data_IF_144089476980
#
_entry.id   IF_144089476980
#
_cell.length_a   1.000
_cell.length_b   1.000
_cell.length_c   1.000
_cell.angle_alpha   90.00
_cell.angle_beta   90.00
_cell.angle_gamma   90.00
#
_symmetry.space_group_name_H-M   'P 1'
#
loop_
_entity.id
_entity.type
_entity.pdbx_description
1 polymer ?
#
# COMPACT_ATOMS: atom_id res chain seq x y z
N UNK A 1 13.82 36.74 -2.64
CA UNK A 1 13.28 36.40 -3.44
C UNK A 1 11.88 35.33 -3.07
N UNK A 2 10.82 34.82 -3.80
CA UNK A 2 9.86 34.27 -2.85
C UNK A 2 9.94 33.09 -3.28
N UNK A 3 10.94 32.51 -3.57
CA UNK A 3 11.55 31.22 -3.34
C UNK A 3 10.98 30.13 -4.37
N UNK A 4 10.29 30.74 -5.38
CA UNK A 4 9.73 30.31 -7.00
C UNK A 4 11.08 30.43 -8.06
N UNK A 5 11.06 29.42 -8.90
CA UNK A 5 11.94 29.64 -10.39
C UNK A 5 12.03 30.93 -10.69
N UNK A 6 13.48 31.03 -10.99
CA UNK A 6 13.86 32.18 -11.21
C UNK A 6 13.87 32.52 -12.87
N UNK A 7 13.49 33.71 -13.45
CA UNK A 7 13.38 34.57 -14.64
C UNK A 7 14.44 35.54 -14.69
N UNK A 8 14.68 35.55 -16.26
CA UNK A 8 16.06 36.14 -16.51
C UNK A 8 17.14 36.09 -16.06
N UNK A 9 17.74 37.45 -15.51
CA UNK A 9 19.24 37.09 -14.67
C UNK A 9 19.16 36.40 -13.64
N UNK A 10 17.81 35.98 -12.95
CA UNK A 10 18.09 35.42 -11.66
C UNK A 10 17.81 36.60 -10.47
N UNK A 11 18.17 36.42 -8.95
CA UNK A 11 17.94 37.56 -7.77
C UNK A 11 19.67 38.15 -7.92
N UNK A 12 19.58 38.82 -8.50
CA UNK A 12 21.09 39.53 -8.02
C UNK A 12 21.70 39.83 -6.43
N UNK A 13 22.43 38.75 -6.17
CA UNK A 13 22.46 39.45 -4.94
C UNK A 13 24.44 40.23 -4.23
N UNK A 14 24.59 40.05 -5.81
CA UNK A 14 26.14 41.23 -5.54
C UNK A 14 26.13 41.53 -7.20
N UNK A 15 26.29 42.89 -6.76
CA UNK A 15 26.10 44.16 -8.03
C UNK A 15 27.46 44.79 -8.70
N UNK A 16 28.59 44.38 -9.60
CA UNK A 16 29.04 45.16 -9.87
C UNK A 16 29.02 46.61 -10.50
N UNK A 17 29.56 47.66 -9.93
CA UNK A 17 29.34 48.96 -9.71
C UNK A 17 30.27 49.75 -10.31
N UNK A 18 30.10 50.91 -11.28
CA UNK A 18 31.49 51.85 -11.80
C UNK A 18 32.46 50.79 -12.06
N UNK A 19 31.79 49.97 -12.85
CA UNK A 19 32.90 49.43 -14.10
C UNK A 19 33.76 48.13 -13.19
N UNK A 20 33.44 47.89 -11.97
CA UNK A 20 33.99 46.79 -11.15
C UNK A 20 34.01 45.41 -12.02
N UNK A 21 35.17 45.00 -12.04
CA UNK A 21 35.66 43.20 -12.58
C UNK A 21 35.14 42.48 -11.35
N UNK A 22 34.15 41.23 -11.57
CA UNK A 22 35.04 39.99 -10.43
C UNK A 22 35.40 38.75 -11.02
N UNK A 23 36.27 38.31 -10.42
CA UNK A 23 36.97 37.16 -10.82
C UNK A 23 35.96 35.95 -10.41
N UNK A 24 36.38 34.93 -11.75
CA UNK A 24 35.53 33.65 -11.33
C UNK A 24 35.64 32.90 -9.81
N UNK A 25 34.92 32.34 -9.16
CA UNK A 25 35.27 32.18 -7.78
C UNK A 25 35.24 33.52 -6.56
N UNK A 26 35.35 35.01 -7.25
CA UNK A 26 35.46 35.79 -6.34
C UNK A 26 34.19 35.32 -4.74
N UNK A 27 33.46 34.65 -5.49
CA UNK A 27 32.03 34.80 -4.89
C UNK A 27 31.77 32.98 -4.69
N UNK A 28 31.52 32.42 -3.59
CA UNK A 28 31.47 30.66 -3.31
C UNK A 28 29.91 30.51 -2.85
N UNK A 29 29.09 29.66 -2.85
CA UNK A 29 28.26 29.33 -2.00
C UNK A 29 28.05 28.72 -1.27
N UNK A 30 28.29 29.13 0.36
CA UNK A 30 29.00 27.93 1.31
C UNK A 30 28.16 26.88 1.58
N UNK A 31 26.69 27.24 1.40
CA UNK A 31 25.93 25.95 1.56
C UNK A 31 24.69 25.28 0.66
N UNK A 32 24.14 24.59 0.62
CA UNK A 32 23.36 24.47 -0.47
C UNK A 32 22.00 25.14 -0.06
N UNK A 33 21.30 26.00 -1.14
CA UNK A 33 20.37 27.38 -0.47
C UNK A 33 19.61 26.69 -1.63
N UNK A 34 18.14 26.55 -0.28
CA UNK A 34 16.80 25.88 -0.41
C UNK A 34 15.71 26.81 -0.42
N UNK A 35 14.50 26.65 -1.39
CA UNK A 35 13.54 27.57 -0.56
C UNK A 35 12.42 26.82 -1.52
N UNK A 36 10.65 27.21 -1.35
CA UNK A 36 9.76 26.05 -1.23
C UNK A 36 10.21 24.88 -2.30
N UNK A 37 10.09 24.68 -3.29
CA UNK A 37 10.11 23.38 -4.11
C UNK A 37 11.56 23.23 -4.74
N UNK A 38 12.19 24.62 -4.77
CA UNK A 38 13.98 24.87 -5.69
C UNK A 38 14.84 25.12 -4.85
N UNK A 39 16.01 24.64 -5.57
CA UNK A 39 17.06 24.39 -4.83
C UNK A 39 17.88 25.66 -5.83
N UNK A 40 18.53 26.35 -5.31
CA UNK A 40 19.13 27.92 -6.29
C UNK A 40 20.64 28.13 -5.74
N UNK A 41 21.60 27.72 -7.20
CA UNK A 41 22.92 28.33 -7.31
C UNK A 41 23.17 29.77 -7.52
N UNK A 42 24.43 29.72 -6.73
CA UNK A 42 25.02 31.38 -6.89
C UNK A 42 25.83 31.01 -8.57
N UNK A 43 25.43 32.49 -9.26
CA UNK A 43 26.26 32.21 -10.68
C UNK A 43 26.63 33.62 -11.08
N UNK A 44 27.74 33.98 -11.87
CA UNK A 44 28.41 35.73 -12.38
C UNK A 44 27.77 35.29 -13.44
N UNK A 45 26.97 36.19 -13.71
CA UNK A 45 26.91 36.92 -15.35
C UNK A 45 27.60 37.84 -15.82
N UNK A 46 27.90 37.88 -16.97
CA UNK A 46 28.36 38.81 -18.46
C UNK A 46 28.68 40.15 -18.01
N UNK A 47 27.96 40.42 -16.89
CA UNK A 47 27.86 42.34 -16.38
C UNK A 47 28.62 42.01 -15.36
N UNK A 48 29.80 40.91 -15.01
CA UNK A 48 30.29 41.04 -13.75
C UNK A 48 29.62 40.79 -12.34
N UNK A 49 28.38 40.88 -12.27
CA UNK A 49 27.53 41.08 -11.12
C UNK A 49 27.08 39.16 -11.24
N UNK A 50 26.46 39.06 -10.07
CA UNK A 50 26.76 38.09 -9.09
C UNK A 50 25.00 37.05 -8.64
N UNK A 51 24.15 36.69 -9.38
CA UNK A 51 22.48 36.66 -8.96
C UNK A 51 22.89 34.78 -8.50
N UNK A 52 21.67 34.88 -8.27
CA UNK A 52 20.95 33.17 -7.43
C UNK A 52 19.89 33.03 -8.65
N UNK A 53 19.93 31.46 -8.98
CA UNK A 53 19.33 31.39 -10.05
C UNK A 53 18.60 29.81 -9.49
N UNK A 54 17.36 29.22 -9.66
CA UNK A 54 16.93 28.37 -9.52
C UNK A 54 17.29 27.02 -10.46
N UNK A 55 17.20 25.67 -10.34
CA UNK A 55 17.82 24.90 -10.54
C UNK A 55 16.40 24.34 -11.43
N UNK A 56 16.99 24.20 -12.82
CA UNK A 56 15.66 23.36 -13.74
C UNK A 56 14.67 22.34 -13.26
N UNK A 57 15.08 21.62 -12.19
CA UNK A 57 14.85 20.95 -11.62
C UNK A 57 13.97 21.10 -10.29
N UNK A 58 13.24 20.21 -9.62
CA UNK A 58 12.31 20.58 -8.28
C UNK A 58 13.63 19.49 -7.44
N UNK A 59 13.10 20.31 -6.00
CA UNK A 59 14.62 19.89 -5.35
C UNK A 59 14.05 17.69 -5.20
N UNK A 60 14.87 17.17 -4.77
CA UNK A 60 14.34 15.32 -3.98
C UNK A 60 13.27 15.66 -3.14
N UNK A 61 13.61 16.24 -2.16
CA UNK A 61 11.75 16.26 -1.10
C UNK A 61 10.54 16.69 -1.60
N UNK A 62 10.50 16.87 -2.84
CA UNK A 62 8.76 17.46 -3.33
C UNK A 62 8.62 15.47 -3.88
N UNK A 63 8.99 15.03 -4.41
CA UNK A 63 8.53 13.63 -4.39
C UNK A 63 8.74 12.40 -3.34
N UNK A 64 9.97 13.10 -2.80
CA UNK A 64 10.02 12.06 -1.37
C UNK A 64 9.05 12.59 -0.56
N UNK A 65 8.57 13.64 -0.53
CA UNK A 65 7.35 13.97 0.45
C UNK A 65 6.16 13.57 -0.11
N UNK A 66 6.16 14.02 -1.44
CA UNK A 66 4.89 13.55 -2.30
C UNK A 66 4.50 11.81 -1.81
N UNK A 67 5.56 11.31 -2.20
CA UNK A 67 4.96 9.87 -1.90
C UNK A 67 4.69 9.00 -0.77
N UNK A 68 4.65 10.02 0.49
CA UNK A 68 4.32 9.68 1.68
C UNK A 68 2.54 9.35 1.58
N UNK A 69 2.02 9.86 0.95
CA UNK A 69 0.12 10.14 0.45
C UNK A 69 0.01 8.38 -0.12
N UNK A 70 1.39 8.12 -0.80
CA UNK A 70 0.91 7.02 -1.78
C UNK A 70 1.19 5.62 -0.59
N UNK A 71 2.00 6.06 0.06
CA UNK A 71 2.83 4.71 0.97
C UNK A 71 1.73 4.28 1.83
N UNK A 72 0.83 5.33 3.02
CA UNK A 72 0.46 5.26 4.12
C UNK A 72 -0.46 4.62 3.00
N UNK A 73 -1.22 4.55 1.96
CA UNK A 73 -2.91 4.79 1.41
C UNK A 73 -2.45 3.23 0.63
N UNK A 74 -1.46 2.85 0.41
CA UNK A 74 -0.77 0.77 -0.13
C UNK A 74 -0.69 0.45 0.87
N UNK A 75 0.19 0.60 2.40
CA UNK A 75 -0.27 0.21 3.74
C UNK A 75 -1.96 -0.53 3.77
N UNK A 76 -2.31 0.74 3.79
CA UNK A 76 -3.67 0.46 4.32
C UNK A 76 -4.85 -0.47 3.49
N UNK A 77 -4.41 -0.19 2.23
CA UNK A 77 -5.17 -1.41 1.13
C UNK A 77 -4.89 -2.47 1.58
N UNK A 78 -3.53 -2.94 1.51
CA UNK A 78 -2.85 -4.25 1.77
C UNK A 78 -3.36 -4.97 2.85
N UNK A 79 -3.28 -4.21 4.25
CA UNK A 79 -3.68 -4.66 5.46
C UNK A 79 -5.05 -5.07 5.02
N UNK A 80 -5.85 -4.53 4.67
CA UNK A 80 -7.54 -4.64 4.61
C UNK A 80 -7.60 -5.68 3.53
N UNK A 81 -6.74 -6.01 2.43
CA UNK A 81 -6.85 -7.15 1.67
C UNK A 81 -6.14 -8.24 2.54
N UNK A 82 -5.40 -8.37 3.52
CA UNK A 82 -4.76 -9.60 3.92
C UNK A 82 -5.81 -10.57 4.36
N UNK A 83 -7.18 -10.41 4.69
CA UNK A 83 -8.21 -11.18 4.54
C UNK A 83 -8.16 -12.49 3.91
N UNK A 84 -7.92 -13.48 3.99
CA UNK A 84 -8.18 -14.81 3.05
C UNK A 84 -9.54 -14.91 3.77
N UNK A 85 -10.90 -15.21 2.65
CA UNK A 85 -11.92 -15.65 3.15
C UNK A 85 -12.11 -17.12 3.50
N UNK A 86 -11.78 -17.85 4.26
CA UNK A 86 -12.24 -18.80 4.39
C UNK A 86 -13.68 -19.92 4.65
N UNK A 87 -14.05 -20.07 3.01
CA UNK A 87 -14.21 -21.21 3.14
C UNK A 87 -14.41 -22.30 3.82
N UNK A 88 -14.81 -22.76 5.00
CA UNK A 88 -14.61 -23.96 5.86
C UNK A 88 -14.24 -23.81 6.77
N UNK A 89 -15.02 -23.87 7.70
CA UNK A 89 -14.86 -23.72 9.07
C UNK A 89 -16.21 -24.30 9.39
N UNK A 90 -16.82 -25.11 9.35
CA UNK A 90 -18.06 -26.04 9.80
C UNK A 90 -17.59 -26.23 11.29
N UNK A 91 -18.84 -25.50 12.05
CA UNK A 91 -18.98 -25.39 13.24
C UNK A 91 -19.39 -23.66 13.71
N UNK A 92 -20.28 -24.41 14.93
CA UNK A 92 -20.96 -22.71 15.85
C UNK A 92 -19.63 -22.21 16.90
N UNK A 93 -18.49 -22.64 16.13
CA UNK A 93 -17.29 -21.91 17.03
C UNK A 93 -16.68 -20.77 16.54
N UNK A 94 -16.54 -19.27 17.59
CA UNK A 94 -15.81 -18.38 17.48
C UNK A 94 -14.29 -18.91 17.25
N UNK A 95 -13.97 -18.05 16.27
CA UNK A 95 -12.71 -18.23 15.81
C UNK A 95 -11.47 -16.80 16.36
N UNK A 96 -10.19 -17.18 16.65
CA UNK A 96 -9.00 -16.16 16.78
C UNK A 96 -7.81 -16.71 15.76
N UNK A 97 -7.82 -15.81 14.88
CA UNK A 97 -6.33 -15.61 13.72
C UNK A 97 -5.33 -14.75 14.13
N UNK A 98 -4.62 -14.87 13.86
CA UNK A 98 -2.84 -14.51 13.85
C UNK A 98 -2.62 -14.48 12.76
N UNK A 99 -2.06 -13.34 11.68
CA UNK A 99 -1.18 -13.24 10.60
C UNK A 99 -0.36 -12.33 10.88
N UNK A 100 1.06 -12.77 9.99
CA UNK A 100 2.18 -12.28 9.43
C UNK A 100 2.17 -11.91 8.13
N UNK A 101 2.29 -10.79 7.62
CA UNK A 101 2.45 -10.35 6.15
C UNK A 101 3.68 -9.38 5.74
N UNK A 102 4.09 -9.68 4.91
CA UNK A 102 5.40 -8.83 4.47
C UNK A 102 5.37 -9.06 2.94
N UNK A 103 6.72 -8.00 2.18
CA UNK A 103 6.26 -8.71 0.76
C UNK A 103 7.63 -7.04 0.48
N UNK A 104 6.96 -6.49 -1.15
CA UNK A 104 8.19 -5.72 -1.53
C UNK A 104 6.94 -4.99 -2.84
N UNK A 105 7.45 -3.33 -2.45
CA UNK A 105 6.02 -2.97 -3.44
C UNK A 105 6.42 -1.70 -4.24
N UNK A 106 6.16 -1.19 -4.98
CA UNK A 106 6.92 -0.18 -6.19
C UNK A 106 5.97 0.44 -6.81
N UNK A 107 6.65 1.58 -7.52
CA UNK A 107 5.99 1.96 -8.33
C UNK A 107 6.77 3.02 -9.45
N UNK A 108 6.73 2.48 -10.75
CA UNK A 108 7.47 3.32 -11.54
C UNK A 108 7.32 4.58 -11.90
N UNK A 109 8.21 5.61 -12.65
CA UNK A 109 7.94 6.68 -13.00
C UNK A 109 7.14 6.86 -14.02
N UNK A 110 5.95 7.79 -13.91
CA UNK A 110 4.92 7.60 -15.07
C UNK A 110 4.91 9.03 -16.04
N UNK A 111 5.99 9.73 -15.93
CA UNK A 111 5.83 11.31 -16.40
C UNK A 111 6.04 11.81 -15.19
N UNK A 112 6.40 12.15 -14.12
CA UNK A 112 7.41 13.20 -13.17
C UNK A 112 5.87 13.65 -12.38
N UNK A 113 6.18 14.03 -11.40
CA UNK A 113 5.30 14.91 -10.27
C UNK A 113 4.66 16.07 -10.77
N UNK A 114 5.20 17.08 -11.71
CA UNK A 114 4.62 17.79 -12.52
C UNK A 114 3.14 17.94 -13.00
N UNK A 115 3.37 16.50 -13.71
CA UNK A 115 2.00 15.79 -14.65
C UNK A 115 1.27 14.97 -13.59
N UNK A 116 1.35 14.83 -12.04
CA UNK A 116 0.36 14.69 -11.27
C UNK A 116 1.18 12.79 -11.24
N UNK A 117 2.34 12.55 -11.69
CA UNK A 117 2.45 11.23 -11.35
C UNK A 117 3.07 10.52 -10.13
N UNK A 118 2.72 9.55 -10.00
CA UNK A 118 2.92 8.81 -8.36
C UNK A 118 4.76 9.29 -8.99
N UNK A 119 5.35 9.24 -7.56
CA UNK A 119 7.24 9.27 -7.76
C UNK A 119 7.61 7.77 -7.93
N UNK A 120 8.62 7.99 -8.51
CA UNK A 120 8.83 6.18 -8.62
C UNK A 120 9.47 5.96 -7.16
N UNK A 121 9.13 4.87 -6.85
CA UNK A 121 9.44 4.14 -5.52
C UNK A 121 9.73 2.64 -5.28
N UNK A 122 10.55 2.08 -4.26
CA UNK A 122 10.70 0.89 -4.34
C UNK A 122 10.70 0.25 -3.19
N UNK A 123 10.35 -0.55 -2.22
CA UNK A 123 10.27 -0.56 -1.25
C UNK A 123 9.70 -1.67 0.04
N UNK A 124 10.20 -2.19 1.26
CA UNK A 124 9.37 -3.48 1.47
C UNK A 124 8.48 -2.65 2.91
N UNK A 125 7.59 -3.64 3.45
CA UNK A 125 6.87 -3.80 4.28
C UNK A 125 6.14 -5.21 4.93
N UNK A 126 5.88 -4.66 6.12
CA UNK A 126 5.40 -5.67 7.29
C UNK A 126 4.81 -5.80 8.07
N UNK A 127 3.90 -6.42 8.71
CA UNK A 127 2.73 -6.38 9.98
C UNK A 127 2.14 -7.62 10.40
N UNK A 128 2.07 -7.50 11.70
CA UNK A 128 1.33 -8.43 12.15
C UNK A 128 -0.32 -8.10 12.53
N UNK A 129 -0.83 -9.08 12.42
CA UNK A 129 -2.57 -8.33 12.36
C UNK A 129 -3.18 -9.24 13.41
N UNK A 130 -3.63 -9.11 14.24
CA UNK A 130 -4.90 -10.22 15.10
C UNK A 130 -6.29 -9.80 15.31
N UNK A 131 -6.92 -10.82 14.96
CA UNK A 131 -8.55 -10.75 14.72
C UNK A 131 -9.25 -12.09 15.76
N UNK A 132 -10.42 -11.75 15.62
CA UNK A 132 -11.58 -12.57 16.84
C UNK A 132 -12.69 -12.19 16.04
N UNK A 133 -13.20 -13.28 16.53
CA UNK A 133 -14.75 -13.45 15.81
C UNK A 133 -16.07 -12.87 17.52
N UNK A 134 -16.94 -12.03 17.29
CA UNK A 134 -17.40 -11.52 18.41
C UNK A 134 -18.95 -12.46 18.83
N UNK A 135 -19.15 -12.33 17.49
CA UNK A 135 -20.72 -13.07 17.19
C UNK A 135 -20.81 -13.83 15.91
N UNK A 136 -21.28 -15.19 16.27
CA UNK A 136 -21.85 -15.68 14.74
C UNK A 136 -23.08 -16.19 15.47
N UNK A 137 -23.92 -15.91 14.52
CA UNK A 137 -25.78 -15.85 14.35
C UNK A 137 -26.09 -16.53 12.99
N UNK A 138 -27.44 -17.19 13.23
CA UNK A 138 -28.11 -17.76 11.91
C UNK A 138 -29.33 -16.57 11.93
N UNK A 139 -29.49 -16.06 10.71
CA UNK A 139 -30.60 -15.59 10.68
C UNK A 139 -31.49 -15.06 9.52
N UNK A 140 -32.45 -15.71 8.75
CA UNK A 140 -33.17 -15.78 7.59
C UNK A 140 -32.44 -16.73 6.39
N UNK A 141 -32.26 -17.51 6.99
CA UNK A 141 -31.23 -18.39 5.81
C UNK A 141 -29.83 -18.03 5.71
N UNK A 142 -29.24 -16.61 6.62
CA UNK A 142 -27.92 -16.20 6.16
C UNK A 142 -27.07 -16.78 7.28
N UNK A 143 -26.20 -16.86 7.36
CA UNK A 143 -24.98 -17.02 8.62
C UNK A 143 -23.87 -15.77 8.59
N UNK A 144 -23.90 -15.08 9.69
CA UNK A 144 -23.62 -13.55 10.02
C UNK A 144 -22.42 -13.88 11.34
N UNK A 145 -20.95 -13.60 10.62
CA UNK A 145 -20.80 -13.45 11.34
C UNK A 145 -19.41 -12.06 11.55
N UNK A 146 -19.44 -11.63 12.53
CA UNK A 146 -18.83 -10.64 12.66
C UNK A 146 -17.66 -10.06 13.97
N UNK A 147 -16.75 -9.41 13.78
CA UNK A 147 -15.45 -9.20 14.81
C UNK A 147 -14.79 -8.41 14.63
N UNK A 148 -13.88 -8.00 15.03
CA UNK A 148 -12.59 -7.23 15.13
C UNK A 148 -11.07 -7.40 15.49
N UNK A 149 -10.42 -6.60 14.58
CA UNK A 149 -8.94 -6.94 14.31
C UNK A 149 -8.31 -5.69 15.00
N UNK A 150 -6.60 -5.78 15.03
CA UNK A 150 -5.82 -4.50 15.31
C UNK A 150 -4.38 -5.59 15.04
N UNK A 151 -4.08 -4.53 14.39
CA UNK A 151 -2.54 -4.71 13.32
C UNK A 151 -1.97 -3.57 13.77
N UNK A 152 -0.11 -3.60 13.55
CA UNK A 152 0.81 -3.34 14.09
C UNK A 152 2.25 -3.60 12.66
N UNK A 153 2.44 -2.65 12.09
CA UNK A 153 3.46 -2.78 11.03
C UNK A 153 4.45 -1.48 10.58
N UNK A 154 4.97 -1.45 9.81
CA UNK A 154 6.33 -0.97 9.17
C UNK A 154 6.77 -0.94 8.00
N UNK A 155 6.60 -0.19 7.32
CA UNK A 155 7.15 0.18 5.48
C UNK A 155 8.42 1.11 5.30
N UNK A 156 8.98 0.42 4.76
CA UNK A 156 10.89 1.30 4.53
C UNK A 156 10.98 1.47 3.03
N UNK A 157 10.70 2.76 2.22
CA UNK A 157 10.27 2.50 0.72
C UNK A 157 11.49 3.59 0.15
N UNK A 158 12.40 3.50 -0.59
CA UNK A 158 13.36 4.56 -1.22
C UNK A 158 12.40 5.36 -2.39
N UNK A 159 12.18 6.06 -2.73
CA UNK A 159 12.15 7.31 -3.36
C UNK A 159 13.50 8.02 -4.68
N UNK A 160 12.53 7.60 -5.90
CA UNK A 160 13.37 8.52 -6.75
C UNK A 160 13.18 9.72 -7.29
N UNK A 161 13.82 10.99 -7.27
CA UNK A 161 13.77 11.78 -8.38
C UNK A 161 13.33 11.33 -10.06
N UNK A 162 12.33 12.70 -10.64
CA UNK A 162 12.28 12.56 -11.74
C UNK A 162 13.32 12.22 -12.90
N UNK A 163 14.43 12.57 -12.22
CA UNK A 163 15.60 12.07 -13.36
C UNK A 163 16.25 10.75 -12.77
N UNK A 164 16.02 10.11 -11.89
CA UNK A 164 15.88 8.79 -11.28
C UNK A 164 17.11 8.55 -10.62
N UNK A 165 17.33 9.88 -10.00
CA UNK A 165 18.27 9.94 -8.72
C UNK A 165 17.76 9.43 -7.76
N UNK A 166 18.65 9.46 -6.60
CA UNK A 166 18.03 8.63 -5.51
C UNK A 166 17.44 10.04 -4.55
N UNK A 167 15.86 10.52 -4.60
CA UNK A 167 15.32 11.43 -3.47
C UNK A 167 15.54 11.23 -1.96
N UNK A 168 15.51 9.74 -1.38
CA UNK A 168 15.78 9.75 -0.42
C UNK A 168 15.03 8.02 0.18
N UNK A 169 14.84 8.05 1.51
CA UNK A 169 13.65 6.75 2.56
C UNK A 169 12.46 7.61 3.23
N UNK A 170 11.73 7.28 2.59
CA UNK A 170 10.06 7.29 3.71
C UNK A 170 10.19 6.31 4.64
N UNK A 171 10.10 5.81 5.27
CA UNK A 171 9.35 5.24 6.59
C UNK A 171 7.86 5.36 7.47
N UNK A 172 7.34 4.54 7.34
CA UNK A 172 5.98 4.73 8.52
C UNK A 172 5.72 3.15 9.44
N UNK A 173 5.30 3.97 10.49
CA UNK A 173 5.28 2.93 11.56
C UNK A 173 3.84 3.51 11.72
N UNK A 174 3.10 1.91 11.37
CA UNK A 174 1.24 2.28 11.23
C UNK A 174 0.63 1.64 12.80
N UNK A 175 -0.51 1.81 13.08
CA UNK A 175 -1.45 0.86 14.13
C UNK A 175 -2.45 0.86 13.55
N UNK A 176 -3.51 -0.24 13.63
CA UNK A 176 -4.43 0.03 12.68
C UNK A 176 -5.79 -1.03 13.65
N UNK A 177 -6.80 -0.62 13.63
CA UNK A 177 -8.04 -1.01 14.09
C UNK A 177 -9.32 -1.18 13.05
N UNK A 178 -9.81 -2.51 13.08
CA UNK A 178 -11.24 -2.16 12.32
C UNK A 178 -11.83 -3.92 12.67
N UNK A 179 -13.15 -3.43 11.99
CA UNK A 179 -14.59 -4.46 12.68
C UNK A 179 -14.65 -4.87 10.89
N UNK A 180 -15.72 -5.98 11.20
CA UNK A 180 -15.94 -6.71 9.90
C UNK A 180 -17.43 -7.63 10.09
N UNK A 181 -17.85 -7.83 8.97
CA UNK A 181 -19.07 -8.28 8.73
C UNK A 181 -19.52 -9.00 7.73
N UNK A 182 -19.03 -10.75 7.97
CA UNK A 182 -19.38 -11.61 6.82
C UNK A 182 -20.79 -12.07 6.91
N UNK A 183 -21.26 -12.17 5.46
CA UNK A 183 -22.44 -12.78 5.13
C UNK A 183 -22.43 -14.00 4.59
N UNK A 184 -22.94 -15.01 5.03
CA UNK A 184 -22.98 -16.55 4.21
C UNK A 184 -24.53 -17.01 3.92
N UNK A 185 -24.60 -17.13 2.86
CA UNK A 185 -26.10 -17.50 2.52
C UNK A 185 -26.22 -18.91 2.61
N UNK A 186 -26.84 -19.43 3.27
CA UNK A 186 -26.56 -21.00 3.70
C UNK A 186 -27.43 -21.93 2.50
N UNK A 187 -27.93 -21.98 2.03
CA UNK A 187 -28.27 -22.37 0.85
C UNK A 187 -27.10 -22.59 -0.56
N UNK A 188 -26.85 -21.48 -1.10
CA UNK A 188 -26.29 -21.00 -2.48
C UNK A 188 -24.74 -20.34 -1.68
N UNK A 189 -24.13 -20.39 -0.80
CA UNK A 189 -22.92 -19.81 -1.12
C UNK A 189 -22.60 -18.58 -1.12
N UNK A 190 -23.54 -18.14 -1.36
CA UNK A 190 -22.70 -16.76 -1.88
C UNK A 190 -22.70 -15.88 -0.59
N UNK A 191 -21.69 -15.01 -0.63
CA UNK A 191 -21.01 -14.29 0.84
C UNK A 191 -20.73 -13.06 0.37
N UNK A 192 -20.79 -12.03 1.32
CA UNK A 192 -20.14 -11.00 1.13
C UNK A 192 -19.54 -10.21 2.28
N UNK A 193 -18.37 -9.65 2.45
CA UNK A 193 -17.67 -9.30 3.38
C UNK A 193 -17.75 -7.84 3.64
N UNK A 194 -17.78 -7.19 4.70
CA UNK A 194 -17.74 -5.52 5.17
C UNK A 194 -16.75 -5.64 6.18
N UNK A 195 -15.72 -4.79 5.70
CA UNK A 195 -14.84 -3.98 6.38
C UNK A 195 -14.35 -2.72 6.61
N UNK A 196 -14.66 -2.09 8.03
CA UNK A 196 -14.12 -1.24 8.28
C UNK A 196 -13.03 -0.99 8.83
N UNK A 197 -12.11 0.27 8.79
CA UNK A 197 -10.53 0.07 9.26
C UNK A 197 -10.09 1.31 9.33
N UNK A 198 -9.74 1.49 10.58
CA UNK A 198 -8.90 3.06 11.03
C UNK A 198 -7.28 3.16 10.76
N UNK A 199 -6.64 3.71 10.57
CA UNK A 199 -5.33 3.28 10.69
C UNK A 199 -4.45 5.34 11.27
N UNK A 200 -3.53 4.79 12.49
CA UNK A 200 -2.33 5.91 12.41
C UNK A 200 -1.57 5.79 11.47
N UNK A 201 -0.85 6.58 11.27
CA UNK A 201 0.68 6.74 10.54
C UNK A 201 1.51 7.73 11.05
N UNK A 202 3.14 7.10 11.49
CA UNK A 202 3.89 7.64 12.20
C UNK A 202 5.36 7.92 11.10
N UNK A 203 5.15 8.87 10.32
CA UNK A 203 6.39 8.65 8.97
C UNK A 203 7.42 10.09 9.14
N UNK A 204 8.34 9.44 8.68
CA UNK A 204 9.56 9.82 8.65
C UNK A 204 10.48 10.08 7.30
N UNK A 205 10.72 10.68 6.63
CA UNK A 205 11.05 11.38 5.17
C UNK A 205 12.05 11.69 5.51
N UNK A 206 13.52 11.18 4.86
CA UNK A 206 14.67 11.09 5.09
C UNK A 206 15.32 11.52 3.36
N UNK A 207 16.04 12.31 3.33
CA UNK A 207 16.94 12.87 1.95
C UNK A 207 18.34 13.17 2.93
N UNK A 208 19.45 13.52 1.45
CA UNK A 208 20.50 13.63 1.77
C UNK A 208 20.64 14.55 2.83
N UNK A 209 19.56 16.09 2.12
CA UNK A 209 19.55 17.78 3.14
C UNK A 209 18.71 17.72 3.97
N UNK A 210 17.66 17.01 3.75
CA UNK A 210 16.19 17.16 4.90
C UNK A 210 16.13 16.48 5.75
N UNK A 211 15.08 16.32 6.97
CA UNK A 211 14.39 15.53 7.50
C UNK A 211 13.16 15.96 7.71
N UNK A 212 11.84 15.02 7.45
CA UNK A 212 10.78 15.70 7.43
C UNK A 212 10.14 14.45 8.55
N UNK A 213 9.33 14.87 8.98
CA UNK A 213 7.95 14.13 9.86
C UNK A 213 6.84 14.46 9.91
N UNK A 214 5.90 13.49 9.45
CA UNK A 214 4.44 13.75 9.66
C UNK A 214 3.56 12.50 10.31
N UNK A 215 2.55 13.19 11.19
CA UNK A 215 1.93 11.76 11.64
C UNK A 215 0.39 11.77 10.56
N UNK A 216 -0.57 10.63 10.45
CA UNK A 216 -1.07 10.51 9.51
C UNK A 216 -2.44 9.69 10.48
N UNK A 217 -3.61 9.75 9.33
CA UNK A 217 -4.73 9.37 9.88
C UNK A 217 -5.36 8.66 8.67
N UNK A 218 -5.35 7.52 8.58
CA UNK A 218 -5.80 6.73 7.26
C UNK A 218 -7.54 6.20 7.55
N UNK A 219 -8.35 6.05 6.92
CA UNK A 219 -9.52 5.26 6.87
C UNK A 219 -9.60 4.32 5.75
N UNK A 220 -10.68 3.40 5.97
CA UNK A 220 -10.87 2.34 4.56
C UNK A 220 -12.01 1.67 4.93
N UNK A 221 -12.91 1.46 3.71
CA UNK A 221 -13.89 0.39 3.67
C UNK A 221 -13.78 -0.30 2.31
N UNK A 222 -14.05 -1.37 2.41
CA UNK A 222 -14.47 -2.38 1.14
C UNK A 222 -15.82 -3.33 1.69
N UNK A 223 -16.18 -3.24 0.49
CA UNK A 223 -17.21 -4.52 0.14
C UNK A 223 -16.42 -5.52 -0.73
N UNK A 224 -16.62 -6.73 -0.22
CA UNK A 224 -16.15 -7.87 -1.06
C UNK A 224 -17.47 -8.76 -1.11
N UNK A 225 -17.63 -9.56 -2.60
CA UNK A 225 -18.56 -10.77 -2.61
C UNK A 225 -17.86 -11.44 -2.94
N UNK A 226 -18.52 -13.12 -3.33
CA UNK A 226 -17.90 -14.15 -4.09
C UNK A 226 -19.47 -15.03 -4.15
N UNK A 227 -19.52 -15.89 -5.34
CA UNK A 227 -20.05 -17.01 -5.57
C UNK A 227 -19.56 -18.37 -6.22
N UNK A 228 -19.61 -19.13 -5.01
CA UNK A 228 -18.75 -20.28 -5.22
C UNK A 228 -19.92 -21.54 -5.95
N UNK A 229 -19.04 -22.25 -7.28
CA UNK A 229 -19.75 -23.20 -8.02
C UNK A 229 -18.83 -24.26 -8.26
N UNK A 230 -19.26 -25.35 -7.39
CA UNK A 230 -18.59 -26.78 -7.84
C UNK A 230 -18.09 -27.17 -9.45
N UNK A 231 -16.88 -27.08 -10.31
CA UNK A 231 -16.52 -27.92 -11.00
C UNK A 231 -16.53 -29.09 -11.09
N UNK A 232 -16.18 -30.00 -9.98
CA UNK A 232 -16.18 -31.30 -9.83
C UNK A 232 -16.20 -31.90 -8.11
N UNK A 233 -16.40 -32.84 -7.93
CA UNK A 233 -16.61 -33.38 -6.53
C UNK A 233 -15.66 -32.49 -5.66
N UNK A 234 -14.37 -32.25 -6.19
CA UNK A 234 -13.11 -31.83 -4.95
C UNK A 234 -12.43 -30.47 -5.78
N UNK A 235 -13.23 -29.72 -6.89
CA UNK A 235 -12.43 -28.54 -7.47
C UNK A 235 -13.69 -27.40 -6.98
N UNK A 236 -13.41 -26.15 -7.22
CA UNK A 236 -14.67 -25.25 -6.67
C UNK A 236 -13.62 -24.07 -7.61
N UNK A 237 -14.72 -23.26 -8.12
CA UNK A 237 -14.65 -21.67 -8.75
C UNK A 237 -15.52 -20.91 -8.07
N UNK A 238 -14.89 -19.69 -7.64
CA UNK A 238 -15.44 -18.59 -7.43
C UNK A 238 -15.45 -17.50 -7.49
N UNK A 239 -16.36 -16.59 -8.20
CA UNK A 239 -16.00 -15.72 -8.67
C UNK A 239 -15.99 -14.45 -7.86
N UNK A 240 -15.09 -13.52 -7.76
CA UNK A 240 -15.30 -12.24 -6.69
C UNK A 240 -15.11 -10.98 -7.06
N UNK A 241 -15.67 -10.07 -6.54
CA UNK A 241 -15.74 -8.90 -6.73
C UNK A 241 -15.50 -8.13 -5.35
N UNK A 242 -14.29 -7.16 -5.53
CA UNK A 242 -14.04 -6.42 -4.37
C UNK A 242 -14.36 -4.98 -4.67
N UNK A 243 -14.63 -3.74 -4.03
CA UNK A 243 -14.73 -2.49 -4.15
C UNK A 243 -14.40 -1.66 -2.79
N UNK A 244 -13.31 -1.30 -2.72
CA UNK A 244 -12.56 -0.69 -1.50
C UNK A 244 -12.82 0.94 -2.11
N UNK A 245 -12.61 2.14 -0.76
CA UNK A 245 -13.01 3.61 -0.85
C UNK A 245 -12.00 4.03 0.43
N UNK A 246 -11.04 4.56 0.21
CA UNK A 246 -10.02 4.95 1.69
C UNK A 246 -9.86 6.44 1.25
N UNK A 247 -9.51 7.24 2.60
CA UNK A 247 -9.17 8.47 2.31
C UNK A 247 -8.14 8.56 3.45
N UNK A 248 -7.08 9.44 3.40
CA UNK A 248 -5.81 9.87 4.37
C UNK A 248 -5.62 11.10 4.34
N UNK A 249 -5.67 11.72 5.96
CA UNK A 249 -4.77 12.97 6.23
C UNK A 249 -3.60 13.00 6.38
N UNK A 250 -2.47 13.70 6.44
CA UNK A 250 -1.33 13.77 6.97
C UNK A 250 -0.79 15.48 7.94
N UNK A 251 -0.72 15.23 8.55
CA UNK A 251 -0.30 16.30 9.64
C UNK A 251 0.70 17.58 8.52
N UNK A 252 -0.02 18.64 8.41
CA UNK A 252 1.11 19.43 8.14
C UNK A 252 2.34 19.65 8.60
N UNK A 253 3.71 20.10 7.65
CA UNK A 253 4.98 20.16 8.54
C UNK A 253 5.63 21.53 7.68
N UNK A 254 6.82 21.67 8.29
CA UNK A 254 7.95 22.26 7.57
C UNK A 254 9.38 21.73 7.54
N UNK A 255 10.16 22.27 6.46
CA UNK A 255 11.46 21.79 6.18
C UNK A 255 12.72 22.91 6.43
N UNK A 256 13.71 22.76 6.13
CA UNK A 256 15.16 23.93 6.06
C UNK A 256 14.43 25.10 5.05
N UNK A 257 13.40 24.45 4.07
CA UNK A 257 13.27 25.55 2.78
C UNK A 257 11.30 26.07 3.05
N UNK A 258 10.96 25.80 3.82
CA UNK A 258 9.43 25.95 3.68
C UNK A 258 8.42 25.06 4.60
N UNK A 259 7.24 25.66 4.35
CA UNK A 259 6.37 24.66 4.44
C UNK A 259 5.96 23.92 3.67
N UNK A 260 5.50 22.53 4.16
CA UNK A 260 4.86 21.26 3.67
C UNK A 260 3.46 21.05 4.07
N UNK A 261 2.40 21.15 3.15
CA UNK A 261 1.07 20.66 3.24
C UNK A 261 0.37 19.82 3.03
N UNK A 262 -0.31 18.80 3.80
CA UNK A 262 -0.92 17.72 2.53
C UNK A 262 -2.31 18.37 2.61
N UNK A 263 -2.94 17.93 1.50
CA UNK A 263 -4.30 18.06 1.23
C UNK A 263 -5.12 16.30 1.72
N UNK A 264 -6.35 16.52 1.64
CA UNK A 264 -7.19 15.41 1.82
C UNK A 264 -6.68 14.47 0.24
N UNK A 265 -6.21 12.80 1.20
CA UNK A 265 -5.52 11.98 0.48
C UNK A 265 -7.02 11.24 -0.02
N UNK A 266 -7.33 10.94 -0.92
CA UNK A 266 -8.47 9.98 -1.27
C UNK A 266 -7.83 8.81 -2.66
N UNK A 267 -8.61 7.39 -2.84
CA UNK A 267 -8.40 6.34 -3.54
C UNK A 267 -9.69 5.52 -3.77
N UNK A 268 -10.16 4.60 -4.48
CA UNK A 268 -11.12 4.09 -5.22
C UNK A 268 -10.60 2.84 -5.88
N UNK A 269 -11.16 1.50 -5.60
CA UNK A 269 -10.41 0.34 -5.93
C UNK A 269 -11.45 -0.52 -6.36
N UNK A 270 -11.38 -0.96 -7.52
CA UNK A 270 -12.11 -2.47 -7.48
C UNK A 270 -11.02 -3.58 -8.11
N UNK A 271 -11.40 -4.67 -6.92
CA UNK A 271 -11.12 -6.33 -7.75
C UNK A 271 -11.67 -7.10 -8.17
N UNK A 272 -11.60 -7.31 -9.37
CA UNK A 272 -12.44 -8.63 -9.87
C UNK A 272 -11.51 -9.67 -10.29
N UNK A 273 -12.25 -10.58 -9.84
CA UNK A 273 -11.11 -11.98 -10.55
C UNK A 273 -11.75 -13.15 -9.85
N UNK A 274 -11.51 -14.21 -10.22
CA UNK A 274 -11.92 -15.67 -9.36
C UNK A 274 -10.60 -16.90 -8.56
N UNK A 275 -11.27 -17.08 -7.70
CA UNK A 275 -10.82 -18.30 -7.04
C UNK A 275 -10.98 -19.46 -7.51
N UNK A 276 -10.02 -20.11 -7.86
CA UNK A 276 -10.13 -21.93 -7.96
C UNK A 276 -9.23 -22.30 -6.88
N UNK A 277 -9.79 -23.92 -7.03
CA UNK A 277 -9.41 -24.11 -5.41
C UNK A 277 -9.76 -26.04 -5.00
N UNK A 278 -9.33 -26.22 -4.28
CA UNK A 278 -9.79 -27.49 -3.63
C UNK A 278 -10.98 -27.26 -2.74
N UNK A 279 -11.71 -28.25 -2.57
CA UNK A 279 -12.72 -28.14 -1.51
C UNK A 279 -12.58 -29.69 -0.96
N UNK A 280 -11.60 -30.01 0.02
CA UNK A 280 -12.01 -31.34 0.89
C UNK A 280 -12.78 -30.64 2.00
N UNK A 281 -13.85 -31.83 2.13
CA UNK A 281 -14.38 -31.71 4.33
C UNK A 281 -12.84 -32.09 4.80
N UNK A 282 -12.45 -30.87 5.27
CA UNK A 282 -11.62 -31.24 6.52
C UNK A 282 -11.39 -31.86 7.89
N UNK A 283 -12.23 -33.44 7.28
CA UNK A 283 -12.57 -33.51 8.52
C UNK A 283 -11.94 -34.31 9.07
N UNK A 284 -10.94 -34.60 10.27
CA UNK A 284 -10.04 -35.24 10.43
C UNK A 284 -10.44 -36.67 10.94
N UNK A 285 -10.04 -37.90 10.12
CA UNK A 285 -10.92 -38.96 10.40
C UNK A 285 -11.04 -39.87 9.60
N UNK A 286 -11.00 -39.57 8.10
CA UNK A 286 -11.78 -41.03 7.45
C UNK A 286 -11.44 -40.78 5.94
N UNK A 287 -9.98 -40.61 5.43
CA UNK A 287 -9.76 -40.85 4.06
C UNK A 287 -9.69 -42.90 3.83
N UNK A 288 -11.25 -42.92 3.05
CA UNK A 288 -11.26 -43.98 2.44
C UNK A 288 -10.76 -43.65 0.86
N UNK A 289 -10.05 -44.63 0.73
CA UNK A 289 -9.47 -44.83 -0.44
C UNK A 289 -10.48 -45.74 -1.15
N UNK A 290 -11.27 -44.66 -1.96
CA UNK A 290 -11.89 -45.79 -2.98
C UNK A 290 -10.74 -45.96 -4.12
N UNK A 291 -10.33 -47.31 -3.55
CA UNK A 291 -9.82 -48.64 -4.52
C UNK A 291 -9.74 -49.66 -3.74
N UNK A 292 -10.50 -50.88 -3.98
CA UNK A 292 -10.78 -51.93 -3.50
C UNK A 292 -10.34 -52.85 -4.66
N UNK A 293 -9.40 -54.14 -4.05
CA UNK A 293 -9.36 -54.80 -5.12
C UNK A 293 -7.61 -54.83 -5.18
N UNK A 294 -6.89 -54.88 -4.48
CA UNK A 294 -5.49 -56.28 -4.66
C UNK A 294 -4.71 -56.26 -3.26
N UNK A 295 -4.49 -57.21 -2.75
CA UNK A 295 -3.66 -58.11 -1.42
C UNK A 295 -2.24 -57.45 -1.84
N UNK A 296 -2.01 -56.89 -0.60
CA UNK A 296 -0.39 -58.20 0.34
C UNK A 296 -0.07 -56.89 1.26
N UNK A 297 -0.40 -56.61 2.14
CA UNK A 297 0.94 -56.95 3.75
C UNK A 297 1.92 -55.21 3.12
N UNK A 298 1.29 -54.41 3.86
CA UNK A 298 2.45 -53.30 4.10
C UNK A 298 1.66 -51.90 4.59
N UNK A 299 0.43 -51.87 5.84
CA UNK A 299 -0.02 -50.75 6.32
C UNK A 299 0.85 -49.62 7.36
N UNK A 300 1.35 -48.91 6.56
CA UNK A 300 1.56 -47.58 7.44
C UNK A 300 0.57 -46.99 6.90
N UNK A 301 -0.21 -46.64 7.84
CA UNK A 301 -1.07 -45.23 7.58
C UNK A 301 -0.24 -43.85 7.67
N UNK A 302 -0.56 -43.39 6.44
CA UNK A 302 -0.09 -41.76 6.64
C UNK A 302 -1.10 -41.02 6.78
N UNK A 303 -1.13 -41.00 7.39
CA UNK A 303 -2.47 -39.36 8.04
C UNK A 303 -2.31 -38.54 6.87
N UNK A 304 -3.22 -38.00 5.70
CA UNK A 304 -3.36 -37.42 5.07
C UNK A 304 -3.82 -36.34 5.47
N UNK A 305 -3.02 -35.41 6.23
CA UNK A 305 -3.51 -33.98 6.42
C UNK A 305 -4.62 -33.36 5.65
N UNK A 306 -5.63 -32.92 5.76
CA UNK A 306 -6.70 -32.56 5.17
C UNK A 306 -6.27 -31.20 4.63
N UNK A 307 -5.49 -30.85 3.60
CA UNK A 307 -5.47 -29.73 2.86
C UNK A 307 -6.07 -28.91 1.65
N UNK A 308 -6.40 -28.08 1.90
CA UNK A 308 -6.72 -27.39 0.69
C UNK A 308 -5.83 -26.57 0.46
N UNK A 309 -6.28 -26.05 -1.34
CA UNK A 309 -5.36 -25.42 -2.21
C UNK A 309 -5.87 -24.44 -2.39
N UNK A 310 -5.43 -23.48 -3.03
CA UNK A 310 -6.55 -22.01 -4.02
C UNK A 310 -5.48 -21.14 -4.58
N UNK A 311 -5.93 -20.71 -6.18
CA UNK A 311 -5.23 -20.03 -6.89
C UNK A 311 -6.31 -18.55 -7.19
N UNK A 312 -5.46 -17.81 -7.03
CA UNK A 312 -6.65 -16.16 -7.52
C UNK A 312 -6.09 -15.46 -8.46
N UNK A 313 -6.42 -15.36 -9.65
CA UNK A 313 -6.45 -14.21 -10.51
C UNK A 313 -7.14 -12.84 -10.64
N UNK A 314 -6.50 -12.03 -10.47
CA UNK A 314 -7.48 -10.87 -10.39
C UNK A 314 -6.94 -9.79 -11.24
N UNK A 315 -7.86 -8.88 -11.29
CA UNK A 315 -7.45 -7.02 -12.29
C UNK A 315 -7.83 -6.44 -10.87
N UNK A 316 -7.19 -5.60 -10.96
CA UNK A 316 -7.34 -4.30 -9.79
C UNK A 316 -7.01 -2.72 -10.60
N UNK A 317 -7.94 -2.38 -10.46
CA UNK A 317 -8.32 -1.28 -11.02
C UNK A 317 -8.49 0.27 -10.23
N UNK A 318 -7.50 0.78 -10.34
CA UNK A 318 -7.39 1.95 -9.17
C UNK A 318 -8.01 3.21 -9.92
N UNK A 319 -8.98 4.36 -9.64
CA UNK A 319 -9.80 5.21 -10.31
C UNK A 319 -9.94 6.79 -9.00
N UNK A 320 -10.14 7.62 -9.23
CA UNK A 320 -10.65 8.82 -8.39
C UNK A 320 -9.38 9.06 -7.20
N UNK A 321 -8.07 8.85 -8.03
CA UNK A 321 -7.12 9.14 -6.82
C UNK A 321 -6.71 10.50 -6.97
N UNK A 322 -6.82 11.05 -5.54
CA UNK A 322 -5.99 12.14 -5.35
C UNK A 322 -5.22 12.36 -4.48
N UNK A 323 -4.22 13.41 -4.33
CA UNK A 323 -3.14 13.52 -3.38
C UNK A 323 -2.69 14.30 -3.35
N UNK A 324 -2.93 16.00 -2.59
CA UNK A 324 -2.52 16.95 -2.71
C UNK A 324 -1.55 17.68 -2.04
N UNK A 325 -0.51 18.22 -2.22
CA UNK A 325 1.09 18.06 -1.68
C UNK A 325 0.88 19.81 -2.02
N UNK A 326 1.37 20.42 -0.90
CA UNK A 326 1.53 21.80 -1.58
C UNK A 326 3.30 22.33 -0.35
N UNK A 327 3.98 23.25 -1.30
CA UNK A 327 4.91 23.65 -0.72
C UNK A 327 5.03 24.81 -1.07
N UNK A 328 5.95 25.66 0.06
CA UNK A 328 5.93 27.30 -0.25
C UNK A 328 6.84 27.91 0.38
N UNK A 329 6.87 28.91 0.62
CA UNK A 329 7.68 29.67 1.64
C UNK A 329 6.91 31.24 2.13
N UNK A 330 7.12 31.72 2.97
CA UNK A 330 6.21 32.26 3.61
C UNK A 330 6.06 33.98 2.95
N UNK A 331 6.25 34.08 1.81
CA UNK A 331 6.49 34.91 1.21
C UNK A 331 5.09 34.72 0.59
N UNK A 332 3.78 35.90 -0.33
CA UNK A 332 3.33 35.38 -1.02
C UNK A 332 3.48 35.12 -2.21
N UNK A 333 2.72 34.22 -2.79
CA UNK A 333 2.43 33.88 -4.16
C UNK A 333 3.67 32.60 -4.30
N UNK A 334 4.22 32.23 -3.64
CA UNK A 334 5.58 30.94 -3.29
C UNK A 334 4.76 29.87 -3.63
N UNK A 335 3.90 29.33 -2.92
CA UNK A 335 2.78 28.45 -3.11
C UNK A 335 2.76 27.08 -4.63
N UNK A 336 3.25 26.28 -4.30
CA UNK A 336 2.73 24.84 -5.59
C UNK A 336 2.39 24.41 -4.63
N UNK A 337 1.62 23.35 -5.79
CA UNK A 337 1.07 22.25 -5.32
C UNK A 337 1.21 20.97 -6.73
N UNK A 338 1.34 19.98 -5.87
CA UNK A 338 2.27 18.58 -6.71
C UNK A 338 0.18 17.73 -6.23
N UNK A 339 -0.16 17.14 -7.11
CA UNK A 339 -1.38 16.31 -6.87
C UNK A 339 -1.56 15.06 -8.04
N UNK A 340 0.09 14.32 -7.36
CA UNK A 340 0.02 12.58 -7.92
C UNK A 340 -1.27 11.58 -7.84
N UNK A 341 -1.41 11.11 -8.50
CA UNK A 341 -2.50 10.17 -8.60
C UNK A 341 -1.92 9.08 -8.57
N UNK A 342 -2.34 8.00 -8.12
CA UNK A 342 -2.74 6.43 -8.29
C UNK A 342 -3.31 5.47 -9.44
N UNK A 343 -4.14 6.44 -9.89
CA UNK A 343 -5.10 5.84 -11.31
C UNK A 343 -3.84 4.94 -12.10
N UNK A 344 -4.84 3.41 -12.27
CA UNK A 344 -3.88 2.71 -13.01
C UNK A 344 -4.79 1.17 -13.14
N UNK A 345 -4.17 -0.08 -13.46
CA UNK A 345 -4.80 -1.09 -13.90
C UNK A 345 -3.45 -1.95 -13.44
N UNK A 346 -3.57 -2.87 -12.76
CA UNK A 346 -2.33 -3.88 -12.07
C UNK A 346 -3.30 -4.94 -12.75
N UNK A 347 -2.51 -6.11 -12.62
CA UNK A 347 -2.81 -7.75 -12.56
C UNK A 347 -2.01 -8.22 -11.44
N UNK A 348 -3.25 -9.02 -10.58
CA UNK A 348 -2.54 -10.06 -9.37
C UNK A 348 -3.25 -10.83 -9.60
N UNK A 349 -2.17 -11.97 -9.20
CA UNK A 349 -2.23 -13.12 -9.02
C UNK A 349 -1.77 -14.03 -6.91
N UNK A 350 -2.58 -14.40 -6.87
CA UNK A 350 -2.56 -14.82 -5.63
C UNK A 350 -2.98 -16.43 -5.54
N UNK A 351 -2.30 -17.15 -4.35
CA UNK A 351 -2.25 -18.44 -4.55
C UNK A 351 -1.66 -18.88 -2.74
N UNK A 352 -2.46 -19.96 -2.30
CA UNK A 352 -2.56 -20.28 -1.01
C UNK A 352 -2.60 -21.49 -0.35
N UNK A 353 -2.28 -22.54 0.14
CA UNK A 353 -2.59 -23.79 0.97
C UNK A 353 -3.18 -23.17 2.57
N UNK A 354 -4.10 -24.07 3.02
CA UNK A 354 -4.09 -24.15 4.01
C UNK A 354 -4.00 -25.76 4.98
N UNK A 355 -3.76 -26.08 5.91
CA UNK A 355 -4.10 -27.02 6.73
C UNK A 355 -4.48 -27.55 7.84
N UNK A 356 -5.63 -28.01 8.25
CA UNK A 356 -5.98 -28.13 9.45
C UNK A 356 -4.79 -29.07 10.61
N UNK A 357 -3.97 -28.92 11.26
CA UNK A 357 -3.34 -29.54 12.16
C UNK A 357 -3.82 -29.97 12.96
N UNK A 358 -5.12 -29.34 13.84
CA UNK A 358 -5.55 -30.30 14.62
C UNK A 358 -7.19 -30.19 14.29
N UNK A 359 -7.80 -30.86 15.57
CA UNK A 359 -9.73 -29.98 15.25
C UNK A 359 -9.68 -28.77 15.36
N UNK A 360 -9.29 -28.03 15.81
CA UNK A 360 -9.31 -26.89 16.53
C UNK A 360 -8.12 -25.92 15.98
N UNK A 361 -7.19 -26.62 14.93
CA UNK A 361 -6.03 -25.39 14.54
C UNK A 361 -6.42 -25.46 13.19
N UNK A 362 -6.04 -24.44 12.54
CA UNK A 362 -5.58 -24.22 11.00
C UNK A 362 -4.39 -23.55 10.88
N UNK A 363 -3.44 -23.84 10.20
CA UNK A 363 -2.35 -22.99 9.31
C UNK A 363 -2.82 -23.01 7.94
N UNK A 364 -2.37 -21.56 7.32
CA UNK A 364 -2.23 -20.96 6.30
C UNK A 364 -1.33 -20.69 5.97
N UNK A 365 -0.60 -20.61 4.25
CA UNK A 365 0.64 -19.53 3.85
C UNK A 365 -0.31 -19.30 2.76
N UNK A 366 0.15 -18.36 2.34
CA UNK A 366 -0.28 -17.76 0.43
C UNK A 366 1.07 -16.85 0.13
N UNK A 367 1.39 -16.63 -0.79
CA UNK A 367 1.92 -15.35 -1.90
C UNK A 367 1.26 -15.17 -2.89
N UNK A 368 1.75 -13.48 -3.43
CA UNK A 368 0.70 -12.89 -4.19
C UNK A 368 1.86 -12.34 -5.07
N UNK A 369 1.89 -12.02 -6.49
CA UNK A 369 2.51 -10.94 -7.13
C UNK A 369 1.21 -10.21 -8.04
N UNK A 370 1.75 -9.27 -7.56
CA UNK A 370 0.76 -7.91 -8.73
C UNK A 370 1.90 -7.22 -9.54
N UNK A 371 1.30 -6.65 -11.09
CA UNK A 371 1.96 -6.33 -11.88
C UNK A 371 1.37 -5.07 -12.40
N UNK A 372 2.25 -3.76 -12.52
CA UNK A 372 1.22 -2.34 -13.26
C UNK A 372 1.17 -3.08 -14.96
N UNK A 373 0.29 -2.65 -15.59
CA UNK A 373 0.07 -2.79 -16.74
C UNK A 373 -0.27 -1.32 -17.34
N UNK A 374 -1.10 -0.37 -16.78
CA UNK A 374 -1.24 0.71 -16.87
C UNK A 374 -1.01 1.63 -15.80
N UNK A 375 -0.64 3.15 -16.03
CA UNK A 375 -0.66 4.05 -15.48
C UNK A 375 -0.12 3.80 -13.71
N UNK A 376 -0.11 4.93 -12.58
CA UNK A 376 0.38 4.55 -12.05
C UNK A 376 0.33 3.39 -10.82
N UNK A 377 0.02 2.56 -11.00
CA UNK A 377 -0.44 1.05 -10.07
C UNK A 377 0.92 0.57 -9.58
N UNK A 378 1.09 -0.16 -8.19
CA UNK A 378 2.32 -0.61 -7.81
C UNK A 378 2.13 -2.17 -8.36
N UNK A 379 3.80 -2.73 -8.33
CA UNK A 379 4.01 -3.72 -8.57
C UNK A 379 4.55 -4.30 -7.22
N UNK A 380 4.64 -5.18 -7.20
CA UNK A 380 5.20 -5.93 -6.18
C UNK A 380 5.02 -7.57 -6.01
N UNK A 381 5.39 -8.29 -4.62
CA UNK A 381 5.11 -9.71 -4.54
C UNK A 381 5.00 -9.26 -2.84
N UNK A 382 4.26 -10.34 -2.24
CA UNK A 382 4.17 -10.35 -1.06
C UNK A 382 4.10 -11.91 -0.47
N UNK A 383 3.98 -12.17 0.61
CA UNK A 383 3.82 -13.65 1.60
C UNK A 383 3.06 -13.44 3.15
N UNK A 384 2.23 -14.19 3.34
CA UNK A 384 1.46 -13.98 4.46
C UNK A 384 0.97 -16.04 5.28
N UNK A 385 1.92 -15.87 6.65
CA UNK A 385 1.29 -16.94 7.21
C UNK A 385 -0.28 -16.36 8.23
N UNK A 386 -0.93 -17.43 8.45
CA UNK A 386 -1.88 -17.31 9.28
C UNK A 386 -1.97 -18.61 9.84
N UNK A 387 -2.19 -18.68 11.52
CA UNK A 387 -2.63 -19.28 12.48
C UNK A 387 -4.02 -19.26 12.95
N UNK A 388 -4.91 -19.66 12.98
CA UNK A 388 -6.39 -19.52 13.14
C UNK A 388 -6.48 -20.81 14.04
N UNK A 389 -7.48 -20.51 15.19
CA UNK A 389 -7.55 -20.97 16.27
C UNK A 389 -9.10 -21.31 16.42
N UNK A 390 -10.24 -22.03 16.49
CA UNK A 390 -11.39 -22.02 16.89
C UNK A 390 -11.92 -23.13 18.27
N UNK A 391 -12.80 -22.28 18.82
CA UNK A 391 -13.35 -22.65 20.18
C UNK A 391 -14.92 -22.09 20.62
#
# INVERSE_FOLDING_TARGET
>A
GTGLATTGKGIQVVEAINGATTEEGAFVQGNMLQAGAFNYTLNRDSDESWYLRSENAYRAEVPLYASMLTQAMDYDRILAGSRSHQTGVNGENNSVRLSIQGGHLGHDNNGGIVRGATPESSGSYGFVRLEGDLLRTEVAGMSLTTGVYGAAGHSSVDVKDDDGSRAGTVRDDAGSLGGYLNLVHTSSGLWADIVAQGTRHSMKASSDNNDFRARGRGWQGSLETGLPFSITDNLMLEPQLQYTWQGLSLDDGQDNAGYVKFGHGSAQHVRAGFRLGSHNDMTFGEGTSSRDTLRDSTKHGVSELPVNWWVQPSVIRTFSSRGDMSMGTAAAGSNMTFSPSRNGTSLDLQAGLEARVRENITLGVQAGYAHSVSGNSAEGYNGQATLNVTF
#
